data_IF_215089492145
#
_entry.id   IF_215089492145
#
_cell.length_a   1.000
_cell.length_b   1.000
_cell.length_c   1.000
_cell.angle_alpha   90.00
_cell.angle_beta   90.00
_cell.angle_gamma   90.00
#
_symmetry.space_group_name_H-M   'P 1'
#
loop_
_entity.id
_entity.type
_entity.pdbx_description
1 polymer ?
#
# COMPACT_ATOMS: atom_id res chain seq x y z
N UNK A 1 12.48 66.53 -62.74
CA UNK A 1 12.18 65.42 -60.57
C UNK A 1 11.07 64.95 -60.36
N UNK A 2 11.10 63.10 -61.12
CA UNK A 2 9.79 62.43 -60.95
C UNK A 2 10.40 61.01 -60.64
N UNK A 3 11.69 60.66 -60.99
CA UNK A 3 12.07 59.40 -60.83
C UNK A 3 12.61 58.90 -59.33
N UNK A 4 12.63 59.75 -58.47
CA UNK A 4 13.27 59.59 -56.91
C UNK A 4 12.28 59.10 -56.06
N UNK A 5 10.77 59.08 -56.67
CA UNK A 5 10.02 58.94 -55.68
C UNK A 5 9.35 57.71 -56.07
N UNK A 6 9.71 56.72 -56.73
CA UNK A 6 8.98 55.62 -56.61
C UNK A 6 9.87 54.06 -55.94
N UNK A 7 11.26 54.26 -55.71
CA UNK A 7 11.57 53.22 -55.18
C UNK A 7 12.16 53.23 -53.71
N UNK A 8 11.24 54.16 -53.09
CA UNK A 8 11.03 54.39 -51.81
C UNK A 8 9.72 53.65 -51.53
N UNK A 9 8.84 53.74 -52.07
CA UNK A 9 7.65 53.10 -51.86
C UNK A 9 7.46 51.36 -52.08
N UNK A 10 8.79 50.79 -52.66
CA UNK A 10 8.43 49.33 -53.11
C UNK A 10 9.48 48.62 -51.44
N UNK A 11 10.60 49.49 -50.94
CA UNK A 11 11.15 48.91 -49.68
C UNK A 11 9.98 48.36 -48.79
N UNK A 12 8.99 49.72 -48.55
CA UNK A 12 8.59 49.67 -47.32
C UNK A 12 7.52 48.35 -47.15
N UNK A 13 6.92 47.79 -47.85
CA UNK A 13 6.00 46.80 -47.85
C UNK A 13 6.49 45.29 -47.63
N UNK A 14 8.00 45.09 -48.28
CA UNK A 14 8.34 43.64 -48.17
C UNK A 14 8.84 43.54 -46.12
N UNK A 15 8.94 44.30 -45.13
CA UNK A 15 9.61 43.92 -44.53
C UNK A 15 8.37 43.67 -42.86
N UNK A 16 7.06 44.01 -43.75
CA UNK A 16 5.71 43.73 -42.70
C UNK A 16 5.48 42.03 -42.68
N UNK A 17 5.37 41.33 -43.81
CA UNK A 17 5.17 39.98 -44.30
C UNK A 17 6.48 39.22 -43.26
N UNK A 18 7.37 39.12 -43.52
CA UNK A 18 8.65 39.04 -42.65
C UNK A 18 8.56 38.89 -41.08
N UNK A 19 7.99 39.91 -40.69
CA UNK A 19 8.05 39.93 -39.48
C UNK A 19 6.66 38.96 -38.58
N UNK A 20 5.18 39.32 -39.45
CA UNK A 20 4.19 38.35 -39.52
C UNK A 20 4.42 37.16 -39.34
N UNK A 21 5.16 36.42 -39.84
CA UNK A 21 5.36 34.87 -40.11
C UNK A 21 6.30 34.49 -39.12
N UNK A 22 7.03 35.44 -38.49
CA UNK A 22 8.32 35.14 -37.45
C UNK A 22 7.26 35.33 -35.98
N UNK A 23 6.48 36.36 -36.33
CA UNK A 23 5.37 36.75 -34.84
C UNK A 23 4.72 35.26 -34.81
N UNK A 24 3.95 34.69 -35.60
CA UNK A 24 2.97 33.63 -35.91
C UNK A 24 4.05 32.02 -35.53
N UNK A 25 5.15 31.98 -35.63
CA UNK A 25 5.57 31.02 -35.56
C UNK A 25 6.17 30.74 -34.08
N UNK A 26 6.85 31.98 -33.64
CA UNK A 26 7.54 32.55 -32.22
C UNK A 26 5.79 31.78 -31.28
N UNK A 27 4.77 32.00 -31.39
CA UNK A 27 3.60 32.23 -31.07
C UNK A 27 3.00 30.88 -30.32
N UNK A 28 3.35 30.04 -32.04
CA UNK A 28 2.37 28.48 -32.19
C UNK A 28 3.90 27.76 -31.46
N UNK A 29 5.10 28.15 -31.05
CA UNK A 29 6.18 27.51 -30.40
C UNK A 29 5.96 27.47 -29.02
N UNK A 30 5.50 28.74 -28.59
CA UNK A 30 5.54 29.11 -27.32
C UNK A 30 4.27 28.04 -26.56
N UNK A 31 2.67 28.52 -27.42
CA UNK A 31 1.82 27.77 -27.24
C UNK A 31 1.76 26.40 -27.17
N UNK A 32 2.91 25.55 -27.60
CA UNK A 32 2.81 24.48 -27.61
C UNK A 32 3.56 23.62 -26.37
N UNK A 33 4.42 24.77 -26.29
CA UNK A 33 5.73 24.62 -25.02
C UNK A 33 5.17 24.77 -24.15
N UNK A 34 3.81 25.85 -23.83
CA UNK A 34 3.32 25.91 -22.70
C UNK A 34 1.72 25.08 -22.35
N UNK A 35 1.66 24.18 -23.47
CA UNK A 35 0.25 23.33 -23.94
C UNK A 35 1.06 21.80 -23.01
N UNK A 36 2.50 21.50 -23.71
CA UNK A 36 3.57 20.59 -23.06
C UNK A 36 3.53 20.60 -21.91
N UNK A 37 3.99 21.44 -21.28
CA UNK A 37 4.21 21.86 -19.73
C UNK A 37 3.27 21.88 -18.61
N UNK A 38 1.96 22.16 -19.33
CA UNK A 38 0.61 22.14 -18.61
C UNK A 38 0.12 20.58 -18.53
N UNK A 39 0.02 19.87 -19.63
CA UNK A 39 0.24 18.25 -19.87
C UNK A 39 0.61 17.76 -18.99
N UNK A 40 2.04 17.86 -18.54
CA UNK A 40 2.85 17.39 -18.12
C UNK A 40 2.93 17.87 -16.56
N UNK A 41 2.53 18.78 -16.26
CA UNK A 41 1.89 19.55 -14.74
C UNK A 41 0.91 18.11 -14.46
N UNK A 42 -0.47 18.48 -15.41
CA UNK A 42 -1.62 17.75 -14.74
C UNK A 42 -1.38 16.54 -14.49
N UNK A 43 -0.34 15.53 -15.67
CA UNK A 43 0.06 14.31 -15.30
C UNK A 43 0.59 14.15 -13.91
N UNK A 44 1.88 14.85 -13.46
CA UNK A 44 2.24 14.96 -12.25
C UNK A 44 1.31 15.17 -11.30
N UNK A 45 0.77 16.06 -11.04
CA UNK A 45 -0.91 15.94 -10.08
C UNK A 45 -1.52 15.20 -9.86
N UNK A 46 -2.10 14.27 -11.28
CA UNK A 46 -2.43 12.99 -10.97
C UNK A 46 -1.56 12.03 -10.24
N UNK A 47 -0.63 12.04 -10.62
CA UNK A 47 0.52 10.68 -10.25
C UNK A 47 0.78 10.83 -8.44
N UNK A 48 0.80 12.43 -8.32
CA UNK A 48 0.89 12.62 -6.84
C UNK A 48 -0.91 12.36 -5.78
N UNK A 49 -1.82 12.34 -6.63
CA UNK A 49 -3.40 12.16 -5.89
C UNK A 49 -3.38 10.88 -5.75
N UNK A 50 -3.05 9.76 -6.62
CA UNK A 50 -2.84 8.63 -7.10
C UNK A 50 -2.18 8.13 -5.69
N UNK A 51 -0.81 8.60 -5.81
CA UNK A 51 0.23 7.94 -4.41
C UNK A 51 -0.26 8.69 -2.92
N UNK A 52 -0.72 9.98 -2.96
CA UNK A 52 -1.99 9.89 -2.04
C UNK A 52 -2.82 9.10 -1.39
N UNK A 53 -3.40 8.94 -2.48
CA UNK A 53 -4.61 8.03 -2.27
C UNK A 53 -4.51 6.66 -1.82
N UNK A 54 -3.19 5.74 -2.39
CA UNK A 54 -2.80 5.10 -2.19
C UNK A 54 -2.53 4.65 -0.69
N UNK A 55 -1.59 5.65 -0.58
CA UNK A 55 -1.12 6.02 0.94
C UNK A 55 -2.05 5.95 1.87
N UNK A 56 -3.06 6.37 1.65
CA UNK A 56 -4.23 6.56 3.00
C UNK A 56 -5.02 5.31 3.04
N UNK A 57 -5.32 4.96 1.76
CA UNK A 57 -5.70 3.38 2.16
C UNK A 57 -4.48 2.42 2.61
N UNK A 58 -3.48 2.37 2.18
CA UNK A 58 -2.36 1.30 2.63
C UNK A 58 -2.29 1.81 4.74
N UNK A 59 -2.66 3.15 4.69
CA UNK A 59 -2.07 2.99 6.46
C UNK A 59 -3.97 2.75 7.20
N UNK A 60 -4.84 2.81 6.21
CA UNK A 60 -6.40 2.11 7.15
C UNK A 60 -6.33 0.79 7.14
N UNK A 61 -5.87 0.17 6.34
CA UNK A 61 -5.34 -1.24 6.04
C UNK A 61 -4.57 -1.73 7.32
N UNK A 62 -3.75 -1.02 7.36
CA UNK A 62 -2.30 -1.31 8.45
C UNK A 62 -3.13 -0.96 9.72
N UNK A 63 -3.83 0.02 10.26
CA UNK A 63 -4.33 0.57 11.16
C UNK A 63 -5.65 -0.65 11.81
N UNK A 64 -6.26 -0.92 10.91
CA UNK A 64 -6.95 -2.27 10.81
C UNK A 64 -6.56 -3.30 11.45
N UNK A 65 -4.86 -3.85 11.00
CA UNK A 65 -4.23 -4.61 11.08
C UNK A 65 -3.97 -4.93 12.40
N UNK A 66 -3.61 -3.30 13.36
CA UNK A 66 -3.04 -3.30 14.04
C UNK A 66 -4.17 -2.95 15.28
N UNK A 67 -5.42 -2.80 14.85
CA UNK A 67 -6.57 -2.89 15.93
C UNK A 67 -7.09 -4.72 15.92
N UNK A 68 -6.52 -5.54 15.17
CA UNK A 68 -6.94 -6.63 15.15
C UNK A 68 -5.81 -7.62 15.79
N UNK A 69 -4.56 -7.15 16.18
CA UNK A 69 -3.33 -8.02 17.24
C UNK A 69 -3.61 -8.18 18.27
N UNK A 70 -4.38 -7.21 18.88
CA UNK A 70 -4.70 -7.54 20.92
C UNK A 70 -5.46 -8.79 20.69
N UNK A 71 -6.31 -8.31 19.52
CA UNK A 71 -7.40 -9.49 19.63
C UNK A 71 -7.48 -11.20 19.38
N UNK A 72 -6.18 -10.86 18.50
CA UNK A 72 -5.72 -12.86 17.84
C UNK A 72 -5.08 -13.03 19.00
N UNK A 73 -4.03 -12.01 19.70
CA UNK A 73 -3.19 -12.39 20.86
C UNK A 73 -3.61 -12.81 21.87
N UNK A 74 -5.07 -12.11 22.30
CA UNK A 74 -5.92 -13.11 23.62
C UNK A 74 -6.46 -14.35 23.03
N UNK A 75 -6.96 -14.23 22.02
CA UNK A 75 -7.24 -15.63 21.07
C UNK A 75 -6.50 -16.96 21.73
N UNK A 76 -5.24 -16.11 20.77
CA UNK A 76 -4.16 -17.47 20.88
C UNK A 76 -3.94 -18.34 22.69
N UNK A 77 -4.25 -16.90 23.57
CA UNK A 77 -3.74 -17.24 25.15
C UNK A 77 -4.55 -18.03 25.59
N UNK A 78 -5.81 -17.75 25.69
CA UNK A 78 -6.74 -18.74 25.82
C UNK A 78 -7.18 -20.00 24.92
N UNK A 79 -6.73 -20.13 24.13
CA UNK A 79 -6.96 -21.45 23.40
C UNK A 79 -5.31 -22.02 23.98
N UNK A 80 -4.66 -21.57 24.19
CA UNK A 80 -2.87 -22.18 24.43
C UNK A 80 -3.56 -22.91 26.09
N UNK A 81 -4.25 -21.86 27.11
CA UNK A 81 -5.15 -22.14 28.25
C UNK A 81 -5.94 -23.59 28.16
N UNK A 82 -6.70 -23.56 27.43
CA UNK A 82 -7.35 -24.84 26.91
C UNK A 82 -7.11 -25.63 26.87
N UNK A 83 -5.87 -25.55 25.52
CA UNK A 83 -5.34 -27.18 24.66
C UNK A 83 -4.35 -27.55 26.43
N UNK A 84 -3.46 -26.63 27.16
CA UNK A 84 -2.87 -27.32 28.17
C UNK A 84 -3.67 -27.96 29.41
N UNK A 85 -5.12 -27.68 29.59
CA UNK A 85 -5.71 -27.83 30.53
C UNK A 85 -6.40 -29.01 30.06
N UNK A 86 -6.69 -29.36 28.74
CA UNK A 86 -7.07 -30.84 27.69
C UNK A 86 -6.03 -31.83 28.10
N UNK A 87 -4.60 -31.16 27.36
CA UNK A 87 -3.89 -32.14 27.89
C UNK A 87 -3.12 -32.69 28.86
N UNK A 88 -3.44 -32.31 30.02
CA UNK A 88 -3.10 -32.60 31.65
C UNK A 88 -4.38 -33.53 31.99
N UNK A 89 -5.43 -33.06 31.46
CA UNK A 89 -6.84 -34.00 31.93
C UNK A 89 -6.84 -35.68 30.80
N UNK A 90 -5.66 -35.34 29.73
CA UNK A 90 -5.72 -36.30 29.08
C UNK A 90 -4.29 -37.16 29.07
N UNK A 91 -3.69 -36.42 29.76
CA UNK A 91 -2.48 -37.30 30.42
C UNK A 91 -2.91 -37.97 31.98
N UNK A 92 -4.03 -37.82 32.64
CA UNK A 92 -4.42 -37.96 34.08
C UNK A 92 -5.04 -39.24 34.01
N UNK A 93 -6.04 -38.97 32.98
CA UNK A 93 -6.79 -40.04 32.43
C UNK A 93 -6.58 -41.10 31.99
N UNK A 94 -5.50 -41.20 31.27
CA UNK A 94 -4.46 -42.12 30.41
C UNK A 94 -3.75 -42.60 31.62
N UNK A 95 -3.23 -42.15 32.17
CA UNK A 95 -2.52 -42.94 33.97
C UNK A 95 -3.39 -43.16 34.34
N UNK A 96 -4.86 -43.25 34.68
CA UNK A 96 -5.55 -43.88 35.15
C UNK A 96 -6.19 -45.05 34.79
N UNK A 97 -5.83 -44.75 33.20
CA UNK A 97 -6.82 -46.20 32.68
C UNK A 97 -5.62 -47.56 32.30
N UNK A 98 -4.52 -46.85 32.67
CA UNK A 98 -3.55 -48.00 32.79
C UNK A 98 -3.93 -49.43 34.09
N UNK A 99 -4.16 -50.57 33.77
CA UNK A 99 -4.77 -51.20 34.43
C UNK A 99 -6.04 -51.17 34.88
N UNK A 100 -7.18 -50.56 34.90
CA UNK A 100 -8.62 -50.01 34.63
C UNK A 100 -8.97 -50.48 33.24
N UNK A 101 -9.99 -51.12 33.23
CA UNK A 101 -10.28 -51.93 31.83
C UNK A 101 -11.15 -51.00 31.01
N UNK A 102 -11.74 -51.63 29.94
CA UNK A 102 -12.43 -50.81 28.56
C UNK A 102 -12.95 -49.40 28.80
N UNK A 103 -13.91 -49.33 29.71
CA UNK A 103 -14.52 -48.25 29.88
C UNK A 103 -13.50 -46.70 30.64
N UNK A 104 -12.66 -47.10 31.45
CA UNK A 104 -11.54 -46.26 31.26
C UNK A 104 -10.71 -45.62 30.24
N UNK A 105 -9.98 -47.01 29.18
CA UNK A 105 -10.24 -46.59 28.38
C UNK A 105 -9.98 -45.66 27.20
N UNK A 106 -11.99 -46.13 27.14
CA UNK A 106 -12.48 -45.15 25.74
C UNK A 106 -12.73 -44.00 26.25
N UNK A 107 -12.76 -43.80 27.53
CA UNK A 107 -12.83 -41.97 28.40
C UNK A 107 -11.32 -41.70 28.39
N UNK A 108 -10.49 -41.99 28.57
CA UNK A 108 -9.00 -41.69 28.14
C UNK A 108 -8.72 -41.04 26.27
N UNK A 109 -9.21 -41.87 25.44
CA UNK A 109 -9.23 -42.02 24.27
C UNK A 109 -10.29 -41.12 23.69
N UNK A 110 -10.95 -40.60 24.56
CA UNK A 110 -12.24 -38.98 23.62
C UNK A 110 -11.33 -38.25 24.43
N UNK A 111 -10.87 -37.68 25.82
CA UNK A 111 -10.04 -37.11 26.24
C UNK A 111 -8.66 -36.72 25.19
N UNK A 112 -8.21 -37.46 25.12
CA UNK A 112 -7.25 -37.68 24.12
C UNK A 112 -7.29 -36.72 22.41
N UNK A 113 -8.76 -37.14 22.08
CA UNK A 113 -8.86 -36.53 20.88
C UNK A 113 -9.43 -34.92 21.14
N UNK A 114 -10.39 -34.93 22.04
CA UNK A 114 -10.74 -32.95 22.68
C UNK A 114 -9.24 -32.34 22.86
N UNK A 115 -8.21 -33.14 23.16
CA UNK A 115 -6.98 -32.37 23.57
C UNK A 115 -6.36 -32.18 22.35
N UNK A 116 -6.07 -33.13 21.26
CA UNK A 116 -5.72 -33.02 19.84
C UNK A 116 -6.39 -31.92 19.40
N UNK A 117 -7.82 -31.79 19.12
CA UNK A 117 -8.69 -30.29 18.93
C UNK A 117 -8.24 -29.27 19.34
N UNK A 118 -8.33 -28.96 20.24
CA UNK A 118 -7.72 -27.69 21.14
C UNK A 118 -6.26 -27.73 20.74
N UNK A 119 -5.46 -28.63 20.61
CA UNK A 119 -4.13 -27.98 20.26
C UNK A 119 -4.13 -27.56 18.76
N UNK A 120 -5.11 -28.55 18.01
CA UNK A 120 -5.33 -27.88 16.39
C UNK A 120 -6.00 -26.31 16.47
N UNK A 121 -6.91 -26.33 17.28
CA UNK A 121 -7.33 -24.70 17.57
C UNK A 121 -6.18 -23.45 17.92
N UNK A 122 -5.56 -23.95 18.81
CA UNK A 122 -3.99 -23.06 19.17
C UNK A 122 -3.35 -23.02 18.13
N UNK A 123 -3.10 -23.96 17.35
CA UNK A 123 -2.09 -23.39 16.33
C UNK A 123 -2.67 -22.68 15.27
N UNK A 124 -3.94 -23.04 14.19
CA UNK A 124 -4.51 -22.24 13.48
C UNK A 124 -4.68 -20.75 13.94
N UNK A 125 -5.38 -20.95 15.08
CA UNK A 125 -4.77 -19.42 15.88
C UNK A 125 -3.02 -19.11 15.78
N UNK A 126 -2.76 -19.13 16.44
CA UNK A 126 -1.17 -18.63 16.60
C UNK A 126 -0.54 -18.46 15.12
N UNK A 127 -1.06 -19.26 13.63
CA UNK A 127 -1.12 -18.93 12.48
C UNK A 127 -1.41 -17.94 11.39
N UNK A 128 -2.66 -17.67 12.23
CA UNK A 128 -3.11 -16.53 11.89
C UNK A 128 -2.48 -15.01 12.59
N UNK A 129 -2.33 -15.19 13.97
CA UNK A 129 -1.36 -14.46 14.25
C UNK A 129 -0.24 -13.78 13.73
N UNK A 130 0.11 -14.73 13.29
CA UNK A 130 1.72 -14.97 12.31
C UNK A 130 1.98 -14.23 10.94
N UNK A 131 0.35 -14.75 10.63
CA UNK A 131 -0.20 -14.83 9.42
C UNK A 131 -0.40 -12.91 9.01
N UNK A 132 -1.23 -12.49 10.18
CA UNK A 132 -1.34 -10.64 10.21
C UNK A 132 -0.25 -9.76 10.99
N UNK A 133 0.75 -10.50 11.63
CA UNK A 133 2.11 -9.67 11.87
C UNK A 133 2.75 -9.57 10.63
N UNK A 134 2.77 -10.48 9.50
CA UNK A 134 3.59 -10.79 8.37
C UNK A 134 2.55 -9.46 7.32
N UNK A 135 1.30 -9.22 7.05
CA UNK A 135 0.89 -8.23 6.60
C UNK A 135 0.83 -6.96 6.95
N UNK A 136 1.21 -6.56 8.37
CA UNK A 136 1.71 -5.29 9.19
C UNK A 136 2.97 -4.96 8.41
N UNK A 137 3.78 -5.86 8.24
CA UNK A 137 5.32 -5.98 7.84
C UNK A 137 5.16 -5.62 6.66
N UNK A 138 4.51 -6.13 5.90
CA UNK A 138 4.34 -6.10 3.98
C UNK A 138 3.88 -4.36 3.55
N UNK A 139 2.73 -4.29 4.92
CA UNK A 139 1.96 -2.46 4.24
C UNK A 139 2.60 -1.80 4.69
N UNK A 140 3.72 -1.97 5.82
CA UNK A 140 4.20 -0.96 6.18
C UNK A 140 5.62 -1.27 5.44
N UNK A 141 6.40 -1.74 4.27
CA UNK A 141 7.57 -1.79 3.58
C UNK A 141 6.76 -1.28 2.32
N UNK A 142 5.32 -1.41 1.79
CA UNK A 142 4.58 -0.57 0.88
C UNK A 142 4.39 0.80 1.07
N UNK A 143 3.92 1.20 1.93
CA UNK A 143 4.17 2.42 2.98
C UNK A 143 5.16 3.37 2.41
N UNK A 144 6.42 2.51 2.70
CA UNK A 144 7.78 2.99 3.06
C UNK A 144 7.99 3.30 1.21
N UNK A 145 7.58 2.49 0.53
CA UNK A 145 8.32 2.56 -0.96
C UNK A 145 7.08 3.20 -1.64
N UNK A 146 5.86 3.85 -1.37
CA UNK A 146 4.83 5.04 -1.48
C UNK A 146 5.25 5.94 -1.18
N UNK A 147 5.63 6.19 0.09
CA UNK A 147 6.35 7.94 0.48
C UNK A 147 8.10 8.07 -0.36
N UNK A 148 8.46 7.21 -0.49
CA UNK A 148 9.86 7.31 -1.68
C UNK A 148 9.51 7.45 -2.83
N UNK A 149 8.69 7.04 -3.63
CA UNK A 149 8.10 7.27 -4.28
C UNK A 149 7.15 9.28 -4.74
N UNK A 150 7.15 9.36 -3.74
CA UNK A 150 6.02 10.95 -3.44
C UNK A 150 7.25 11.88 -3.05
N UNK A 151 8.59 11.21 -2.16
CA UNK A 151 9.83 12.28 -2.08
C UNK A 151 10.66 12.15 -3.57
N UNK A 152 10.35 11.86 -4.17
CA UNK A 152 11.06 11.77 -5.56
C UNK A 152 10.58 12.56 -6.52
N UNK A 153 9.09 12.85 -6.56
CA UNK A 153 8.22 13.65 -7.37
C UNK A 153 7.95 14.77 -6.49
N UNK A 154 8.08 15.25 -5.32
CA UNK A 154 7.80 16.70 -4.41
C UNK A 154 9.38 16.28 -4.12
N UNK A 155 10.27 16.80 -4.10
CA UNK A 155 11.52 16.69 -3.76
C UNK A 155 11.42 18.26 -2.75
N UNK A 156 11.55 17.81 -1.44
CA UNK A 156 11.83 18.90 -0.56
C UNK A 156 11.87 20.57 -1.21
N UNK A 157 11.01 21.15 -0.52
CA UNK A 157 11.11 22.64 -0.91
C UNK A 157 12.15 23.11 -0.44
N UNK A 158 13.20 23.29 -1.72
CA UNK A 158 14.25 24.12 -0.87
C UNK A 158 13.65 25.88 -0.58
N UNK A 159 13.37 25.89 -0.31
CA UNK A 159 13.20 27.57 0.03
C UNK A 159 13.99 27.94 1.06
N UNK A 160 14.96 28.69 0.27
CA UNK A 160 15.73 29.60 0.69
C UNK A 160 15.14 31.25 0.72
#
# INVERSE_FOLDING_TARGET
MKKILFILTITICGSYRTHARVINIIKYTVDQKTDSLKNDSSKIIKKVLELHNKLADLRNQLKTMQDKIPTDQSQVADNEKKSHDEQVKSSQLSMEAVGDGVKKSKQAARQAKKAAKQTQELQDATQQLERDHKKITDLTDEIEKVQKKLAKIQPPDISN
#
